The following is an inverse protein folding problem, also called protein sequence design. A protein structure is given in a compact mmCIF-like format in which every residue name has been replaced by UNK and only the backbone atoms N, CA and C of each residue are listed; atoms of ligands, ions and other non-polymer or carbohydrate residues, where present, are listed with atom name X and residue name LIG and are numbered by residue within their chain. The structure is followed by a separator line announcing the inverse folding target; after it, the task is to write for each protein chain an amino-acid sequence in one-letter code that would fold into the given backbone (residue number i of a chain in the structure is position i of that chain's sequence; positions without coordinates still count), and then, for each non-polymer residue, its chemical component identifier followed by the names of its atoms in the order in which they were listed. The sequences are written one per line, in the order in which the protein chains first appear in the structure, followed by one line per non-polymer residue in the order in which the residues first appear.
data_IF_389630381570
#
_entry.id   IF_389630381570
#
_cell.length_a   1.000
_cell.length_b   1.000
_cell.length_c   1.000
_cell.angle_alpha   90.00
_cell.angle_beta   90.00
_cell.angle_gamma   90.00
#
_symmetry.space_group_name_H-M   'P 1'
#
loop_
_entity.id
_entity.type
_entity.pdbx_description
1 polymer ?
#
# COMPACT_ATOMS: atom_id res chain seq x y z
N UNK A 1 2.21 -15.96 -73.06
CA UNK A 1 3.06 -16.02 -72.83
C UNK A 1 2.24 -15.65 -70.97
N UNK A 2 1.55 -16.24 -70.04
CA UNK A 2 1.12 -16.20 -68.80
C UNK A 2 2.13 -15.46 -67.68
N UNK A 3 2.14 -13.96 -67.16
CA UNK A 3 2.40 -13.78 -66.31
C UNK A 3 2.01 -13.91 -64.72
N UNK A 4 3.12 -14.37 -64.27
CA UNK A 4 2.38 -14.67 -62.72
C UNK A 4 2.99 -13.49 -61.56
N UNK A 5 2.07 -12.96 -61.03
CA UNK A 5 2.23 -11.93 -60.04
C UNK A 5 2.19 -12.82 -58.78
N UNK A 6 3.52 -12.58 -58.23
CA UNK A 6 3.80 -12.90 -56.83
C UNK A 6 3.66 -11.86 -55.76
N UNK A 7 2.51 -12.31 -55.06
CA UNK A 7 1.98 -11.70 -54.17
C UNK A 7 3.01 -11.56 -52.98
N UNK A 8 3.90 -10.62 -52.72
CA UNK A 8 4.83 -10.67 -51.50
C UNK A 8 3.66 -10.10 -50.93
N UNK A 9 3.54 -11.10 -49.47
CA UNK A 9 2.74 -11.00 -48.51
C UNK A 9 4.00 -10.26 -47.24
N UNK A 10 3.72 -8.92 -47.03
CA UNK A 10 4.69 -8.00 -45.98
C UNK A 10 4.58 -8.18 -44.27
N UNK A 11 4.85 -8.75 -43.78
CA UNK A 11 4.33 -9.30 -42.45
C UNK A 11 4.30 -7.97 -41.78
N UNK A 12 3.75 -6.63 -41.51
CA UNK A 12 4.25 -5.68 -40.55
C UNK A 12 4.10 -6.23 -39.22
N UNK A 13 4.87 -6.82 -38.52
CA UNK A 13 5.11 -6.75 -36.90
C UNK A 13 4.92 -5.05 -36.28
N UNK A 14 3.23 -4.93 -35.73
CA UNK A 14 3.12 -4.18 -35.50
C UNK A 14 3.71 -4.39 -33.71
N UNK A 15 4.40 -3.54 -33.23
CA UNK A 15 5.51 -3.75 -31.72
C UNK A 15 3.97 -4.00 -31.02
N UNK A 16 4.05 -4.44 -29.74
CA UNK A 16 3.02 -5.04 -28.53
C UNK A 16 2.86 -3.33 -28.20
N UNK A 17 1.97 -2.30 -28.37
CA UNK A 17 1.37 -1.11 -27.96
C UNK A 17 1.48 -1.37 -26.30
N UNK A 18 3.13 -0.51 -26.14
CA UNK A 18 2.89 -0.25 -24.42
C UNK A 18 1.56 0.71 -24.17
N UNK A 19 0.87 -0.16 -23.84
CA UNK A 19 -0.80 0.37 -23.21
C UNK A 19 -0.29 1.17 -21.67
N UNK A 20 0.04 2.37 -21.99
CA UNK A 20 0.50 3.23 -20.28
C UNK A 20 -0.32 2.93 -19.45
N UNK A 21 0.08 2.33 -18.62
CA UNK A 21 -0.82 2.52 -17.71
C UNK A 21 -1.14 3.76 -16.93
N UNK A 22 -1.91 3.89 -16.53
CA UNK A 22 -3.12 4.73 -15.82
C UNK A 22 -2.14 5.61 -14.71
N UNK A 23 -1.58 6.47 -14.86
CA UNK A 23 -0.85 7.14 -14.00
C UNK A 23 -1.24 7.73 -12.55
N UNK A 24 -1.61 6.62 -12.12
CA UNK A 24 -2.19 6.12 -10.63
C UNK A 24 -1.48 6.90 -9.90
N UNK A 25 -1.36 8.52 -9.44
CA UNK A 25 -1.45 8.74 -8.07
C UNK A 25 -1.14 8.27 -6.30
N UNK A 26 0.05 7.72 -6.01
CA UNK A 26 -0.40 7.25 -4.92
C UNK A 26 -0.45 7.92 -3.82
N UNK A 27 0.10 9.08 -4.11
CA UNK A 27 0.13 10.32 -2.89
C UNK A 27 -1.08 10.54 -2.83
N UNK A 28 -2.05 10.97 -4.00
CA UNK A 28 -3.54 11.75 -3.82
C UNK A 28 -4.72 10.18 -3.44
N UNK A 29 -3.81 8.93 -3.60
CA UNK A 29 -4.84 7.78 -3.03
C UNK A 29 -4.61 7.68 -1.55
N UNK A 30 -3.35 7.68 -0.50
CA UNK A 30 -2.52 7.84 0.33
C UNK A 30 -3.33 9.00 1.45
N UNK A 31 -3.63 9.86 0.42
CA UNK A 31 -4.57 11.50 1.37
C UNK A 31 -5.52 11.17 1.14
N UNK A 32 -6.40 10.08 0.41
CA UNK A 32 -7.98 10.06 0.73
C UNK A 32 -8.11 8.91 1.88
N UNK A 33 -7.08 8.20 1.18
CA UNK A 33 -7.00 6.86 2.61
C UNK A 33 -6.83 7.45 3.93
N UNK A 34 -5.66 8.33 4.10
CA UNK A 34 -5.55 9.08 5.39
C UNK A 34 -6.68 9.85 5.89
N UNK A 35 -7.61 10.55 5.11
CA UNK A 35 -8.61 11.45 5.10
C UNK A 35 -10.34 10.68 5.78
N UNK A 36 -10.37 9.50 5.26
CA UNK A 36 -11.10 8.34 5.80
C UNK A 36 -10.66 7.57 6.90
N UNK A 37 -9.38 7.43 7.01
CA UNK A 37 -9.24 7.11 8.97
C UNK A 37 -9.04 8.56 9.67
N UNK A 38 -8.45 9.29 9.33
CA UNK A 38 -8.64 10.82 10.25
C UNK A 38 -10.60 10.54 10.52
N UNK A 39 -11.31 10.69 10.05
CA UNK A 39 -12.93 10.53 10.11
C UNK A 39 -13.21 9.34 11.25
N UNK A 40 -12.73 8.73 11.49
CA UNK A 40 -12.79 7.31 11.98
C UNK A 40 -12.15 7.37 13.78
N UNK A 41 -12.17 8.75 14.19
CA UNK A 41 -11.89 9.43 15.27
C UNK A 41 -12.70 9.23 16.30
N UNK A 42 -13.87 9.36 15.47
CA UNK A 42 -14.90 9.54 17.05
C UNK A 42 -15.60 8.01 17.11
N UNK A 43 -15.55 6.96 16.23
CA UNK A 43 -15.33 5.53 16.96
C UNK A 43 -14.28 4.96 17.00
N UNK A 44 -13.14 5.12 17.33
CA UNK A 44 -11.57 4.93 17.77
C UNK A 44 -11.06 5.69 18.80
N UNK A 45 -11.06 5.36 19.69
CA UNK A 45 -10.39 6.93 20.44
C UNK A 45 -8.73 6.61 20.41
N UNK A 46 -8.44 5.45 20.38
CA UNK A 46 -6.93 5.21 19.87
C UNK A 46 -6.51 6.02 18.34
N UNK A 47 -7.42 6.58 17.56
CA UNK A 47 -6.89 7.77 16.53
C UNK A 47 -6.79 9.13 17.15
N UNK A 48 -7.10 9.78 18.18
CA UNK A 48 -7.12 10.84 18.45
C UNK A 48 -6.28 11.98 17.94
N UNK A 49 -5.25 11.04 18.23
CA UNK A 49 -3.72 11.91 17.87
C UNK A 49 -3.57 12.09 15.92
N UNK A 50 -4.28 11.26 15.27
CA UNK A 50 -3.79 10.85 14.32
C UNK A 50 -3.89 12.03 13.03
N UNK A 51 -2.85 12.31 12.74
CA UNK A 51 -2.92 13.79 11.74
C UNK A 51 -2.71 13.10 10.43
N UNK A 52 -3.49 13.79 9.56
CA UNK A 52 -3.51 13.90 7.92
C UNK A 52 -1.90 14.37 7.99
N UNK A 53 -0.85 13.58 6.84
CA UNK A 53 -0.21 14.07 6.01
C UNK A 53 -0.01 15.58 5.27
N UNK A 54 0.77 16.57 5.41
CA UNK A 54 -0.04 17.33 4.21
C UNK A 54 0.97 16.90 3.10
N UNK A 55 1.71 16.04 2.89
CA UNK A 55 1.92 15.65 1.59
C UNK A 55 2.92 13.81 1.55
N UNK A 56 3.26 13.35 -0.14
CA UNK A 56 3.74 12.05 0.99
C UNK A 56 5.13 12.34 -0.28
N UNK A 57 5.86 12.56 0.29
CA UNK A 57 7.22 12.98 -0.76
C UNK A 57 8.33 11.76 -0.58
N UNK A 58 8.38 11.00 -1.71
CA UNK A 58 9.16 9.40 -2.05
C UNK A 58 8.51 8.15 -1.45
N UNK A 59 8.13 8.30 -0.26
CA UNK A 59 7.86 6.82 0.19
C UNK A 59 6.45 6.21 0.61
N UNK A 60 5.52 7.33 0.14
CA UNK A 60 4.36 6.81 -0.30
C UNK A 60 3.77 5.93 0.90
N UNK A 61 3.69 6.47 1.92
CA UNK A 61 3.65 5.79 3.28
C UNK A 61 2.97 6.52 4.44
N UNK A 62 2.17 6.06 5.43
CA UNK A 62 1.54 6.48 6.11
C UNK A 62 1.72 5.71 7.76
N UNK A 63 2.27 6.02 8.81
CA UNK A 63 2.72 5.64 10.12
C UNK A 63 2.54 5.91 10.98
N UNK A 64 1.12 5.74 11.94
CA UNK A 64 1.09 5.84 13.51
C UNK A 64 1.50 4.79 14.08
N UNK A 65 1.34 5.47 15.41
CA UNK A 65 2.00 5.34 16.93
C UNK A 65 0.84 5.70 17.93
N UNK A 66 0.12 5.18 18.62
CA UNK A 66 -0.75 5.47 19.90
C UNK A 66 -0.27 4.82 20.76
N UNK A 67 0.03 5.53 22.19
CA UNK A 67 0.32 4.47 23.81
C UNK A 67 1.48 3.18 23.29
N UNK A 68 2.81 3.78 22.87
CA UNK A 68 3.65 2.64 22.53
C UNK A 68 4.72 2.37 23.14
N UNK A 69 5.35 1.30 23.66
CA UNK A 69 6.12 1.16 24.07
C UNK A 69 7.76 2.32 23.35
N UNK A 70 8.42 2.87 23.71
CA UNK A 70 9.89 2.78 23.12
C UNK A 70 10.40 1.50 22.75
N UNK A 71 10.67 1.43 21.02
CA UNK A 71 11.46 0.18 20.91
C UNK A 71 12.58 -0.06 21.62
N UNK A 72 12.71 -1.02 22.18
CA UNK A 72 14.12 -1.60 23.30
C UNK A 72 15.04 -2.38 22.24
N UNK A 73 15.00 -2.78 21.28
CA UNK A 73 16.09 -3.31 20.35
C UNK A 73 16.40 -2.67 18.64
N UNK A 74 17.44 -2.64 19.38
CA UNK A 74 18.23 -1.49 17.80
C UNK A 74 18.90 -2.92 16.79
N UNK A 75 18.12 -2.52 15.96
CA UNK A 75 18.88 -3.47 14.47
C UNK A 75 17.64 -4.46 14.04
N UNK A 76 17.28 -4.87 12.61
CA UNK A 76 16.52 -5.74 12.34
C UNK A 76 15.32 -4.60 11.54
N UNK A 77 14.68 -5.16 10.79
CA UNK A 77 13.28 -4.52 10.27
C UNK A 77 12.49 -3.82 11.48
N UNK A 78 12.70 -4.88 12.31
CA UNK A 78 11.55 -5.07 13.29
C UNK A 78 11.71 -3.82 14.60
N UNK A 79 13.18 -3.62 14.73
CA UNK A 79 13.85 -3.36 15.72
C UNK A 79 13.42 -2.04 15.79
N UNK A 80 13.33 -1.34 14.94
CA UNK A 80 12.55 -0.35 14.97
C UNK A 80 10.80 0.13 15.32
N UNK A 81 10.39 -0.78 14.96
CA UNK A 81 8.89 -1.10 15.42
C UNK A 81 8.21 -0.89 16.51
N UNK A 82 7.47 0.31 17.00
CA UNK A 82 6.87 0.43 18.05
C UNK A 82 6.11 -1.03 18.53
N UNK A 83 6.46 -0.91 19.42
CA UNK A 83 5.08 -1.86 20.29
C UNK A 83 4.13 -1.35 21.42
N UNK A 84 3.02 -1.50 21.07
CA UNK A 84 1.61 -0.79 21.21
C UNK A 84 1.48 -1.56 22.48
N UNK A 85 1.12 -0.64 23.72
CA UNK A 85 0.69 -1.08 24.98
C UNK A 85 -0.59 -1.45 25.03
N UNK A 86 -1.12 -1.81 26.33
CA UNK A 86 -2.39 -2.76 26.48
C UNK A 86 -3.85 -1.68 25.38
N UNK A 87 -3.64 -0.67 25.51
CA UNK A 87 -4.81 0.37 24.94
C UNK A 87 -3.88 0.84 23.80
N UNK A 88 -2.93 0.44 23.08
CA UNK A 88 -2.19 1.30 22.32
C UNK A 88 -2.73 0.75 20.77
N UNK A 89 -2.39 1.54 19.78
CA UNK A 89 -2.22 1.08 18.35
C UNK A 89 -0.68 1.60 17.62
N UNK A 90 -0.14 0.55 16.86
CA UNK A 90 0.49 0.75 15.29
C UNK A 90 0.20 0.30 14.50
N UNK A 91 0.57 1.53 13.18
CA UNK A 91 0.12 0.76 11.92
C UNK A 91 0.96 1.19 10.93
N UNK A 92 1.55 0.59 9.85
CA UNK A 92 2.59 0.99 8.54
C UNK A 92 1.37 1.12 7.35
N UNK A 93 1.24 1.62 6.01
CA UNK A 93 0.36 1.49 5.34
C UNK A 93 1.60 2.08 4.22
N UNK A 94 1.70 1.37 3.01
CA UNK A 94 2.46 2.02 2.25
C UNK A 94 1.84 1.39 0.63
N UNK A 95 2.15 1.94 -0.26
CA UNK A 95 1.68 1.93 -1.95
C UNK A 95 3.14 2.24 -2.65
N UNK A 96 4.10 0.53 -2.74
CA UNK A 96 5.11 0.51 -3.37
C UNK A 96 5.76 -0.02 -4.51
N UNK A 97 6.57 -0.12 -5.44
CA UNK A 97 7.12 -0.70 -6.63
C UNK A 97 7.41 -2.13 -6.16
N UNK A 98 6.77 -2.92 -6.74
CA UNK A 98 7.06 -4.21 -6.56
C UNK A 98 8.63 -4.83 -6.61
N UNK A 99 9.66 -3.86 -7.41
CA UNK A 99 11.28 -3.65 -7.50
C UNK A 99 12.01 -2.93 -6.20
N UNK A 100 10.82 -3.00 -5.30
CA UNK A 100 11.25 -1.69 -4.09
C UNK A 100 12.07 -3.04 -3.02
N UNK A 101 13.69 -2.33 -2.58
CA UNK A 101 14.58 -3.44 -2.07
C UNK A 101 14.23 -3.04 -0.44
N UNK A 102 13.66 -1.96 -0.22
CA UNK A 102 13.53 -1.55 1.68
C UNK A 102 13.12 -2.61 2.21
N UNK A 103 13.96 -3.14 3.09
CA UNK A 103 13.48 -3.96 4.06
C UNK A 103 12.40 -4.46 4.91
N UNK A 104 11.76 -2.95 4.86
CA UNK A 104 10.21 -3.00 4.98
C UNK A 104 9.32 -4.07 3.64
N UNK A 105 9.21 -3.32 2.80
CA UNK A 105 8.97 -4.52 1.43
C UNK A 105 9.08 -5.69 1.47
N UNK A 106 10.72 -6.16 1.73
CA UNK A 106 10.81 -7.70 1.32
C UNK A 106 10.10 -8.21 2.63
N UNK A 107 9.58 -8.35 3.69
CA UNK A 107 9.58 -9.08 4.76
C UNK A 107 8.28 -10.15 4.04
N UNK A 108 8.38 -11.05 4.62
CA UNK A 108 7.35 -12.64 4.13
C UNK A 108 5.63 -11.72 4.74
N UNK A 109 4.71 -12.04 3.63
CA UNK A 109 3.15 -11.69 4.32
C UNK A 109 2.44 -12.96 4.35
N UNK A 110 1.80 -12.88 5.45
CA UNK A 110 0.55 -13.90 5.54
C UNK A 110 -0.45 -13.11 4.54
N UNK A 111 -0.22 -11.98 4.06
CA UNK A 111 -1.55 -11.26 3.26
C UNK A 111 -1.03 -10.80 1.66
N UNK A 112 -1.34 -11.17 0.70
CA UNK A 112 -0.97 -10.05 -0.07
C UNK A 112 -1.84 -9.50 -0.72
N UNK A 113 -1.91 -7.38 -0.84
CA UNK A 113 -2.86 -6.73 -1.57
C UNK A 113 -2.09 -6.15 -2.56
N UNK A 114 -2.88 -5.69 -3.44
CA UNK A 114 -2.30 -4.27 -4.86
C UNK A 114 -3.29 -3.41 -5.06
N UNK A 115 -2.59 -2.45 -5.34
CA UNK A 115 -2.97 -1.27 -5.77
C UNK A 115 -2.84 -0.66 -7.41
N UNK A 116 -3.76 -1.24 -8.09
CA UNK A 116 -2.91 -1.45 -9.89
C UNK A 116 -2.05 -2.33 -9.91
N UNK A 117 -0.87 -1.47 -10.11
CA UNK A 117 0.63 -2.12 -10.67
C UNK A 117 1.80 -2.56 -9.17
N UNK A 118 0.43 -1.49 -8.45
CA UNK A 118 1.98 -1.34 -7.16
C UNK A 118 1.50 -2.66 -6.40
N UNK A 119 2.03 -2.78 -5.31
CA UNK A 119 2.17 -3.71 -3.65
C UNK A 119 1.63 -2.41 -3.10
N UNK A 120 0.32 -3.16 -2.19
CA UNK A 120 -0.34 -2.27 -0.55
C UNK A 120 0.33 -3.00 0.44
N UNK A 121 0.91 -2.53 1.30
CA UNK A 121 1.17 -3.23 2.68
C UNK A 121 0.19 -2.06 3.97
N UNK A 122 -0.14 -3.48 4.27
CA UNK A 122 -0.60 -3.14 5.93
C UNK A 122 0.29 -3.63 6.93
N UNK A 123 0.69 -3.20 8.02
CA UNK A 123 1.46 -3.46 9.20
C UNK A 123 0.46 -3.34 10.46
N UNK A 124 -0.16 -4.21 11.01
CA UNK A 124 -0.84 -3.23 11.96
C UNK A 124 -0.88 -3.94 13.53
N UNK A 125 -0.54 -3.34 14.45
CA UNK A 125 -0.03 -4.08 15.72
C UNK A 125 -1.18 -2.79 16.37
N UNK A 126 -1.99 -4.09 17.71
CA UNK A 126 -3.39 -3.60 18.25
C UNK A 126 -3.10 -3.86 20.11
N UNK A 127 -3.03 -3.30 20.53
CA UNK A 127 -2.71 -3.92 21.96
C UNK A 127 -4.20 -4.55 22.82
N UNK A 128 -4.31 -5.24 23.37
CA UNK A 128 -5.51 -6.20 23.87
C UNK A 128 -6.31 -5.62 24.17
N UNK A 129 -6.37 -4.35 24.75
CA UNK A 129 -7.74 -3.61 25.08
C UNK A 129 -7.63 -2.28 23.87
N UNK A 130 -7.39 -2.23 22.60
CA UNK A 130 -7.32 -1.64 22.13
C UNK A 130 -8.62 -2.41 21.15
N UNK A 131 -9.58 -1.49 20.59
CA UNK A 131 -10.75 -1.55 19.59
C UNK A 131 -10.41 -2.12 18.69
N UNK A 132 -10.47 -3.27 17.96
CA UNK A 132 -9.63 -3.68 16.70
C UNK A 132 -10.32 -2.84 15.63
N UNK A 133 -9.18 -2.49 15.05
CA UNK A 133 -9.17 -1.54 13.70
C UNK A 133 -8.67 -1.86 12.50
N UNK A 134 -8.72 -3.50 12.14
CA UNK A 134 -8.43 -4.44 11.33
C UNK A 134 -9.50 -3.87 10.08
N UNK A 135 -10.82 -4.35 11.02
CA UNK A 135 -11.73 -4.62 9.81
C UNK A 135 -12.20 -2.92 9.06
N UNK A 136 -12.16 -1.87 9.69
CA UNK A 136 -12.41 -0.40 9.39
C UNK A 136 -11.69 0.05 8.49
N UNK A 137 -10.03 -0.72 8.45
CA UNK A 137 -9.04 0.03 7.84
C UNK A 137 -9.33 -0.73 5.93
N UNK A 138 -9.54 -1.91 6.45
CA UNK A 138 -9.75 -2.77 5.08
C UNK A 138 -10.73 -2.20 4.12
N UNK A 139 -12.35 -1.47 4.98
CA UNK A 139 -13.00 -1.24 4.13
C UNK A 139 -13.03 -0.05 3.54
N UNK A 140 -11.93 0.69 4.55
CA UNK A 140 -11.41 2.19 3.80
C UNK A 140 -10.25 1.62 2.66
N UNK A 141 -9.26 0.90 2.39
CA UNK A 141 -8.45 0.46 1.45
C UNK A 141 -9.17 0.23 0.28
N UNK A 142 -10.23 -0.93 0.56
CA UNK A 142 -11.39 -1.65 -0.80
C UNK A 142 -11.97 0.14 -1.33
N UNK A 143 -12.54 0.26 -0.37
CA UNK A 143 -13.15 1.62 -0.93
C UNK A 143 -11.96 2.74 -1.91
N UNK A 144 -10.89 2.20 -2.04
CA UNK A 144 -10.19 3.07 -2.44
C UNK A 144 -9.39 2.18 -3.69
N UNK A 145 -9.62 1.26 -4.05
CA UNK A 145 -8.90 0.40 -4.88
C UNK A 145 -7.88 -0.71 -4.83
N UNK A 146 -7.73 -0.89 -3.16
CA UNK A 146 -6.79 -1.83 -2.80
C UNK A 146 -7.64 -3.09 -2.94
N UNK A 147 -7.07 -4.21 -3.64
CA UNK A 147 -7.33 -5.32 -3.64
C UNK A 147 -6.68 -7.04 -3.52
N UNK A 148 -7.36 -8.18 -2.64
CA UNK A 148 -6.84 -9.04 -2.38
C UNK A 148 -5.95 -9.67 -3.52
N UNK A 149 -4.31 -10.26 -3.16
CA UNK A 149 -3.45 -10.51 -4.70
C UNK A 149 -2.08 -10.44 -4.95
N UNK A 150 -1.76 -10.44 -5.54
CA UNK A 150 -0.59 -9.49 -6.27
C UNK A 150 -0.82 -8.64 -7.06
N UNK A 151 0.05 -7.62 -8.05
CA UNK A 151 -0.70 -6.96 -8.85
C UNK A 151 -0.62 -7.87 -10.19
N UNK A 152 -1.09 -7.44 -11.03
CA UNK A 152 -1.33 -8.20 -12.11
C UNK A 152 -0.28 -7.86 -13.18
N UNK A 153 0.36 -8.71 -13.61
CA UNK A 153 1.65 -8.33 -14.80
C UNK A 153 1.00 -8.08 -15.94
#
# INVERSE_FOLDING_TARGET
MKAIILFTMLCISIPPSVIAEPNIDRGVILQKIAKDINALKSKFPQLKNFVIPKSFNGNYEIIYGFNCHTPQRKGGWSGGTPHPKVDGVWFYISIHSSLSKRQIHTQPKTFRASFGPYRFQLLLKEGKETKPLNKSLWTIFRKHGVVDGLPKQ
#
